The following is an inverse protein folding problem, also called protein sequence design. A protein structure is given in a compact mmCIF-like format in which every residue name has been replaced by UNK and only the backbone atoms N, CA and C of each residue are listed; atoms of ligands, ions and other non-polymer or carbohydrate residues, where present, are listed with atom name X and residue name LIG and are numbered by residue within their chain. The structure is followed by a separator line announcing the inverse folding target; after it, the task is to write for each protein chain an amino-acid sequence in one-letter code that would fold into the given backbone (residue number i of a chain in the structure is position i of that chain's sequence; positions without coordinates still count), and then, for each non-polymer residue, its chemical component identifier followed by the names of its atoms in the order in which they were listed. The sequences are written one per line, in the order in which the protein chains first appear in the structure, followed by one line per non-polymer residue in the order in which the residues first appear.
data_IF_263205269216
#
_entry.id   IF_263205269216
#
_cell.length_a   1.000
_cell.length_b   1.000
_cell.length_c   1.000
_cell.angle_alpha   90.00
_cell.angle_beta   90.00
_cell.angle_gamma   90.00
#
_symmetry.space_group_name_H-M   'P 1'
#
loop_
_entity.id
_entity.type
_entity.pdbx_description
1 polymer ?
#
# COMPACT_ATOMS: atom_id res chain seq x y z
N UNK A 1 38.45 51.01 18.74
CA UNK A 1 38.20 49.80 18.86
C UNK A 1 36.42 49.20 19.09
N UNK A 2 35.65 48.64 18.40
CA UNK A 2 34.43 47.96 18.43
C UNK A 2 34.52 46.99 17.42
N UNK A 3 34.01 45.65 18.81
CA UNK A 3 34.08 44.25 18.74
C UNK A 3 32.62 44.25 18.24
N UNK A 4 32.39 43.71 17.35
CA UNK A 4 31.23 43.36 16.62
C UNK A 4 31.02 41.72 17.00
N UNK A 5 30.24 41.52 17.99
CA UNK A 5 29.71 40.22 18.19
C UNK A 5 28.70 39.69 17.27
N UNK A 6 29.10 38.44 16.44
CA UNK A 6 28.30 37.98 15.80
C UNK A 6 27.45 36.90 15.76
N UNK A 7 26.38 37.12 16.43
CA UNK A 7 25.50 36.03 17.09
C UNK A 7 24.59 35.56 14.75
N UNK A 8 25.79 34.05 15.47
CA UNK A 8 25.22 33.02 14.64
C UNK A 8 24.12 32.22 14.92
N UNK A 9 23.16 33.03 13.59
CA UNK A 9 21.42 32.14 14.29
C UNK A 9 22.30 30.79 13.16
N UNK A 10 21.77 29.56 14.49
CA UNK A 10 21.95 28.26 14.17
C UNK A 10 20.68 28.30 13.74
N UNK A 11 20.23 27.64 12.44
CA UNK A 11 19.13 27.09 11.46
C UNK A 11 18.51 26.10 12.34
N UNK A 12 17.15 26.83 13.00
CA UNK A 12 16.31 25.41 13.96
C UNK A 12 16.05 24.57 12.60
N UNK A 13 16.20 23.30 13.42
CA UNK A 13 15.98 22.02 12.65
C UNK A 13 14.31 22.29 12.96
N UNK A 14 13.55 22.11 11.63
CA UNK A 14 12.09 22.36 11.73
C UNK A 14 11.89 21.10 12.20
N UNK A 15 10.66 21.10 13.50
CA UNK A 15 10.27 19.98 13.76
C UNK A 15 9.45 18.77 12.97
N UNK A 16 9.98 17.64 13.19
CA UNK A 16 8.99 16.73 12.20
C UNK A 16 7.68 16.54 11.77
N UNK A 17 7.45 16.71 10.92
CA UNK A 17 5.49 16.44 10.73
C UNK A 17 5.15 15.17 10.58
N UNK A 18 3.99 14.90 10.11
CA UNK A 18 3.35 14.21 9.22
C UNK A 18 3.63 14.62 7.80
N UNK A 19 4.23 14.10 6.44
CA UNK A 19 4.01 14.27 5.54
C UNK A 19 2.56 13.55 4.48
N UNK A 20 1.97 14.69 3.45
CA UNK A 20 1.49 13.57 2.59
C UNK A 20 2.07 13.00 1.91
N UNK A 21 1.84 11.63 1.33
CA UNK A 21 3.07 11.31 0.55
C UNK A 21 3.92 10.30 1.64
N UNK A 22 4.00 10.01 3.01
CA UNK A 22 4.99 9.96 3.39
C UNK A 22 4.62 8.30 4.31
N UNK A 23 5.76 7.79 4.13
CA UNK A 23 5.35 6.34 4.41
C UNK A 23 5.39 6.21 6.27
N UNK A 24 4.19 5.47 6.65
CA UNK A 24 4.06 4.94 8.13
C UNK A 24 3.75 3.91 8.18
N UNK A 25 4.06 3.06 8.81
CA UNK A 25 4.69 1.42 9.88
C UNK A 25 3.05 1.28 10.93
N UNK A 26 2.12 0.64 10.48
CA UNK A 26 0.98 0.65 11.00
C UNK A 26 0.92 -1.17 11.77
N UNK A 27 0.88 -1.17 12.76
CA UNK A 27 1.13 -2.24 13.69
C UNK A 27 2.94 -2.26 13.82
N UNK A 28 2.93 -3.24 13.67
CA UNK A 28 5.00 -4.03 13.70
C UNK A 28 5.75 -3.93 12.25
N UNK A 29 4.57 -3.63 11.16
CA UNK A 29 5.44 -3.79 9.78
C UNK A 29 5.11 -3.62 8.83
N UNK A 30 3.87 -3.14 9.03
CA UNK A 30 2.82 -2.83 7.70
C UNK A 30 3.22 -1.85 7.27
N UNK A 31 4.13 -1.58 6.06
CA UNK A 31 4.13 -0.43 5.78
C UNK A 31 2.88 0.34 4.95
N UNK A 32 2.51 1.73 4.83
CA UNK A 32 1.62 2.41 3.59
C UNK A 32 1.67 3.51 3.70
N UNK A 33 1.19 4.38 2.84
CA UNK A 33 1.29 6.06 2.58
C UNK A 33 0.26 6.65 2.83
N UNK A 34 0.58 7.90 3.89
CA UNK A 34 -0.83 8.70 3.93
C UNK A 34 -0.98 9.41 2.73
N UNK A 35 -2.33 9.44 2.55
CA UNK A 35 -3.22 9.41 1.59
C UNK A 35 -3.44 11.09 1.71
N UNK A 36 -3.63 11.88 2.83
CA UNK A 36 -3.67 13.04 3.02
C UNK A 36 -3.87 13.27 4.92
N UNK A 37 -3.28 14.48 5.11
CA UNK A 37 -3.47 15.21 6.35
C UNK A 37 -4.49 16.10 6.70
N UNK A 38 -5.89 15.51 7.21
CA UNK A 38 -7.11 16.12 7.66
C UNK A 38 -6.46 17.07 8.74
N UNK A 39 -6.01 18.30 8.69
CA UNK A 39 -5.99 19.61 9.65
C UNK A 39 -7.43 19.71 10.40
N UNK A 40 -8.55 19.75 10.26
CA UNK A 40 -9.85 20.32 10.76
C UNK A 40 -9.96 18.96 12.04
N UNK A 41 -9.65 17.90 11.38
CA UNK A 41 -9.73 16.40 12.63
C UNK A 41 -8.09 16.01 12.78
N UNK A 42 -7.59 16.87 12.65
CA UNK A 42 -6.09 16.13 13.61
C UNK A 42 -6.24 14.82 13.12
N UNK A 43 -5.93 14.37 12.07
CA UNK A 43 -6.09 12.99 11.50
C UNK A 43 -5.56 12.91 10.44
N UNK A 44 -4.71 11.98 9.82
CA UNK A 44 -4.20 12.03 8.20
C UNK A 44 -5.24 10.41 7.88
N UNK A 45 -5.40 10.04 6.66
CA UNK A 45 -6.25 9.22 5.58
C UNK A 45 -5.24 8.19 5.16
N UNK A 46 -5.35 6.81 4.99
CA UNK A 46 -4.77 6.02 4.59
C UNK A 46 -6.12 5.14 4.64
N UNK A 47 -5.44 3.44 3.89
CA UNK A 47 -6.44 2.38 3.27
C UNK A 47 -6.21 1.86 4.43
N UNK A 48 -7.42 1.35 4.55
CA UNK A 48 -8.33 0.25 5.70
C UNK A 48 -7.53 -1.09 6.18
N UNK A 49 -6.93 -1.78 4.37
CA UNK A 49 -6.40 -2.68 4.39
C UNK A 49 -4.70 -2.58 5.08
N UNK A 50 -4.11 -1.63 5.80
CA UNK A 50 -3.01 -1.73 6.25
C UNK A 50 -2.91 -1.91 7.84
N UNK A 51 -4.26 -2.35 8.37
CA UNK A 51 -4.24 -2.77 8.95
C UNK A 51 -5.33 -2.68 10.48
N UNK A 52 -5.49 -3.47 11.54
CA UNK A 52 -6.63 -3.54 12.82
C UNK A 52 -6.72 -1.85 12.98
N UNK A 53 -8.35 -2.17 13.74
CA UNK A 53 -8.55 -1.03 14.73
C UNK A 53 -7.92 -1.39 15.83
N UNK A 54 -7.24 0.14 16.37
CA UNK A 54 -6.31 0.50 17.81
C UNK A 54 -4.97 -0.21 17.41
N UNK A 55 -4.40 -0.69 16.50
CA UNK A 55 -3.10 -0.65 15.79
C UNK A 55 -2.68 0.52 15.54
N UNK A 56 -1.20 0.15 16.14
CA UNK A 56 -0.34 2.01 16.54
C UNK A 56 0.39 2.17 15.33
N UNK A 57 0.95 3.59 14.71
CA UNK A 57 0.97 3.66 13.64
C UNK A 57 2.19 4.61 14.01
N UNK A 58 3.61 4.31 13.36
CA UNK A 58 4.53 5.40 13.46
C UNK A 58 4.95 5.72 12.01
N UNK A 59 5.93 6.87 12.06
CA UNK A 59 5.99 7.60 10.26
C UNK A 59 7.45 7.25 10.39
N UNK A 60 7.55 6.53 8.97
CA UNK A 60 8.84 6.11 8.80
C UNK A 60 10.18 7.57 8.49
N UNK A 61 10.78 7.76 9.30
CA UNK A 61 12.03 8.55 9.11
C UNK A 61 11.58 9.77 9.89
N UNK A 62 10.70 9.60 10.79
CA UNK A 62 10.61 10.72 11.71
C UNK A 62 10.32 10.11 13.48
N UNK A 63 11.42 10.11 14.51
CA UNK A 63 10.88 9.68 15.59
C UNK A 63 10.05 9.91 16.54
N UNK A 64 9.17 9.41 17.41
CA UNK A 64 8.09 10.43 18.10
C UNK A 64 6.74 10.82 18.05
N UNK A 65 6.59 10.65 16.59
CA UNK A 65 5.63 10.51 15.66
C UNK A 65 4.64 9.28 15.64
N UNK A 66 3.33 9.17 16.48
CA UNK A 66 2.89 8.22 16.90
C UNK A 66 0.89 8.54 16.70
N UNK A 67 0.11 7.52 16.81
CA UNK A 67 -0.66 7.40 16.41
C UNK A 67 -1.63 5.96 16.61
N UNK A 68 -3.16 6.14 16.23
CA UNK A 68 -3.72 4.82 16.63
C UNK A 68 -4.59 4.77 15.10
N UNK A 69 -4.93 3.55 14.59
CA UNK A 69 -4.87 3.54 13.59
C UNK A 69 -6.52 2.97 13.71
N UNK A 70 -7.52 3.77 13.12
CA UNK A 70 -9.09 3.04 12.99
C UNK A 70 -9.41 3.21 11.27
N UNK A 71 -9.55 1.62 11.01
CA UNK A 71 -10.26 1.88 9.84
C UNK A 71 -11.76 2.40 9.66
N UNK A 72 -12.49 2.24 7.98
CA UNK A 72 -14.13 2.21 8.14
C UNK A 72 -14.28 0.91 8.85
N UNK A 73 -15.26 0.98 10.04
CA UNK A 73 -15.85 0.17 10.66
C UNK A 73 -16.92 -1.04 9.39
N UNK A 74 -17.29 -0.71 7.91
CA UNK A 74 -17.75 -1.35 7.14
C UNK A 74 -16.49 -2.00 6.09
N UNK A 75 -15.04 -1.81 6.56
CA UNK A 75 -14.16 -2.82 6.27
C UNK A 75 -14.15 -3.92 6.22
N UNK A 76 -13.65 -4.89 5.22
CA UNK A 76 -14.16 -6.63 5.74
C UNK A 76 -12.36 -6.71 5.06
N UNK A 77 -11.88 -7.23 5.80
CA UNK A 77 -10.87 -7.90 5.63
C UNK A 77 -10.32 -9.67 5.15
N UNK A 78 -11.34 -9.44 3.57
CA UNK A 78 -11.70 -10.47 2.94
C UNK A 78 -10.91 -10.37 2.16
N UNK A 79 -10.58 -11.98 1.23
CA UNK A 79 -10.10 -12.05 -0.33
C UNK A 79 -11.32 -11.27 -1.09
N UNK A 80 -10.66 -10.61 -1.85
CA UNK A 80 -11.46 -9.88 -3.03
C UNK A 80 -12.66 -8.80 -2.24
N UNK A 81 -12.60 -8.58 -1.31
CA UNK A 81 -13.95 -7.48 -1.00
C UNK A 81 -12.82 -5.91 -1.11
N UNK A 82 -13.31 -4.88 -1.80
CA UNK A 82 -12.72 -4.12 -1.96
C UNK A 82 -13.66 -2.39 -1.47
N UNK A 83 -14.61 -2.66 -0.65
CA UNK A 83 -15.76 -1.62 -0.82
C UNK A 83 -15.09 -0.98 0.31
N UNK A 84 -14.80 0.56 0.96
CA UNK A 84 -14.89 0.79 2.10
C UNK A 84 -13.43 0.91 2.47
N UNK A 85 -12.45 0.58 1.51
CA UNK A 85 -11.06 0.10 2.30
C UNK A 85 -10.59 1.45 2.32
N UNK A 86 -10.63 2.41 3.08
CA UNK A 86 -9.99 3.82 4.20
C UNK A 86 -10.49 3.33 5.50
N UNK A 87 -8.94 4.16 5.89
CA UNK A 87 -8.70 4.40 7.32
C UNK A 87 -8.35 5.60 7.66
N UNK A 88 -8.59 6.33 8.91
CA UNK A 88 -7.65 7.33 9.62
C UNK A 88 -6.60 7.15 10.43
N UNK A 89 -5.46 8.18 10.30
CA UNK A 89 -4.96 8.00 11.91
C UNK A 89 -5.23 9.20 12.70
N UNK A 90 -5.11 8.50 13.68
CA UNK A 90 -5.33 9.42 14.99
C UNK A 90 -4.30 10.06 15.59
N UNK A 91 -3.67 10.85 15.41
CA UNK A 91 -2.14 11.06 15.88
C UNK A 91 -2.14 11.68 17.57
N UNK A 92 -1.41 11.44 18.49
CA UNK A 92 -1.37 11.63 19.78
C UNK A 92 -1.05 12.93 19.83
N UNK A 93 -1.10 13.48 21.24
CA UNK A 93 -1.06 14.94 21.65
C UNK A 93 0.28 15.08 21.15
N UNK A 94 0.19 16.30 20.45
CA UNK A 94 2.11 17.30 19.82
C UNK A 94 2.28 16.94 18.24
N UNK A 95 1.82 15.26 17.91
CA UNK A 95 2.09 15.39 16.60
C UNK A 95 1.48 16.44 15.40
N UNK A 96 2.52 17.20 15.03
CA UNK A 96 1.95 18.03 14.07
C UNK A 96 2.06 17.38 12.46
N UNK A 97 0.51 18.01 11.93
CA UNK A 97 0.67 17.41 10.54
C UNK A 97 1.01 18.67 9.28
N UNK A 98 2.05 18.15 8.55
CA UNK A 98 2.16 18.93 7.28
C UNK A 98 1.29 19.04 6.31
N UNK A 99 1.13 19.86 5.60
CA UNK A 99 1.02 20.85 4.88
C UNK A 99 0.22 19.67 3.28
N UNK A 100 -0.62 19.28 2.51
CA UNK A 100 -0.67 18.43 1.55
C UNK A 100 -0.33 19.00 0.27
N UNK A 101 1.24 18.87 0.06
CA UNK A 101 1.49 19.65 -1.35
C UNK A 101 0.96 19.03 -2.50
N UNK A 102 1.00 18.18 -3.10
CA UNK A 102 0.22 16.98 -3.95
C UNK A 102 -0.99 17.40 -3.94
N UNK A 103 -2.26 17.12 -3.19
CA UNK A 103 -3.61 17.37 -3.89
C UNK A 103 -4.32 18.64 -3.58
N UNK A 104 -3.26 19.39 -2.21
CA UNK A 104 -4.15 20.78 -1.92
C UNK A 104 -4.84 19.83 -0.59
N UNK A 105 -5.08 20.72 0.72
CA UNK A 105 -6.71 20.46 1.17
C UNK A 105 -7.74 20.62 0.89
N UNK A 106 -8.05 20.18 0.37
CA UNK A 106 -9.25 19.74 -0.93
C UNK A 106 -9.77 18.49 -0.88
N UNK A 107 -10.52 17.73 -0.32
CA UNK A 107 -11.40 16.53 -0.62
C UNK A 107 -12.37 16.40 -1.19
N UNK A 108 -12.50 15.76 -2.61
CA UNK A 108 -13.35 15.92 -3.42
C UNK A 108 -14.68 15.49 -3.03
N UNK A 109 -15.84 15.60 -2.75
CA UNK A 109 -16.82 15.15 -2.60
C UNK A 109 -17.29 13.97 -3.12
N UNK A 110 -17.83 12.86 -2.76
CA UNK A 110 -18.53 11.79 -3.69
C UNK A 110 -19.00 11.87 -4.82
N UNK A 111 -20.38 13.19 -4.58
CA UNK A 111 -21.11 13.19 -5.59
C UNK A 111 -20.45 14.50 -6.57
N UNK A 112 -19.71 14.77 -6.66
CA UNK A 112 -18.68 15.36 -7.20
C UNK A 112 -18.54 15.06 -9.15
N UNK A 113 -18.68 15.79 -9.78
CA UNK A 113 -18.96 15.21 -11.55
C UNK A 113 -17.91 15.00 -11.62
N UNK A 114 -16.87 13.58 -12.25
CA UNK A 114 -15.86 13.74 -13.13
C UNK A 114 -15.63 13.20 -14.22
N UNK A 115 -15.14 13.29 -15.10
CA UNK A 115 -15.10 12.44 -16.16
C UNK A 115 -13.54 12.12 -16.87
N UNK A 116 -13.58 11.49 -18.17
CA UNK A 116 -12.70 11.07 -18.39
C UNK A 116 -11.47 11.90 -18.82
N UNK A 117 -11.34 12.99 -18.58
CA UNK A 117 -11.02 14.26 -19.24
C UNK A 117 -10.25 14.90 -17.75
N UNK A 118 -10.40 14.45 -17.01
CA UNK A 118 -10.62 14.62 -15.00
C UNK A 118 -8.85 13.77 -15.43
N UNK A 119 -7.98 14.36 -15.11
CA UNK A 119 -5.90 14.06 -14.62
C UNK A 119 -6.13 13.35 -13.36
N UNK A 120 -6.52 11.95 -13.42
CA UNK A 120 -6.23 11.55 -11.91
C UNK A 120 -4.61 11.34 -11.76
N UNK A 121 -4.05 11.74 -10.76
CA UNK A 121 -2.53 10.89 -10.12
C UNK A 121 -2.96 10.44 -8.81
N UNK A 122 -1.34 10.13 -8.42
CA UNK A 122 -1.08 9.10 -7.21
C UNK A 122 0.66 9.63 -7.07
N UNK A 123 1.23 9.31 -5.75
CA UNK A 123 2.42 9.39 -5.39
C UNK A 123 2.83 8.76 -4.14
N UNK A 124 3.32 7.25 -4.32
CA UNK A 124 3.56 6.43 -3.42
C UNK A 124 4.58 6.57 -2.76
N UNK A 125 4.38 6.22 -1.42
CA UNK A 125 5.20 6.75 -0.36
C UNK A 125 6.80 5.39 -0.99
N UNK A 126 6.32 4.32 -0.83
CA UNK A 126 7.74 3.45 -1.98
C UNK A 126 7.99 3.82 -3.52
N UNK A 127 7.06 4.00 -4.07
CA UNK A 127 7.35 4.08 -5.76
C UNK A 127 8.22 5.66 -5.74
N UNK A 128 7.62 6.67 -4.89
CA UNK A 128 8.50 8.40 -5.16
C UNK A 128 8.14 9.11 -6.22
N UNK A 129 7.11 8.23 -6.92
CA UNK A 129 7.57 9.25 -8.15
C UNK A 129 5.60 9.21 -8.42
N UNK A 130 5.39 10.52 -9.03
CA UNK A 130 4.30 11.06 -9.37
C UNK A 130 3.43 10.20 -10.84
N UNK A 131 2.61 9.24 -10.56
CA UNK A 131 1.82 8.73 -11.99
C UNK A 131 0.71 8.94 -12.29
N UNK A 132 0.32 9.77 -13.04
CA UNK A 132 -1.13 9.93 -13.52
C UNK A 132 -1.77 8.60 -14.88
N UNK A 133 -3.34 9.08 -14.65
CA UNK A 133 -3.78 8.67 -15.65
C UNK A 133 -5.28 9.34 -15.93
N UNK A 134 -6.37 8.47 -16.43
CA UNK A 134 -7.36 9.61 -15.98
C UNK A 134 -8.65 8.73 -15.13
N UNK A 135 -10.04 8.88 -14.47
CA UNK A 135 -10.66 8.75 -14.22
C UNK A 135 -11.58 8.12 -15.31
N UNK A 136 -11.66 6.67 -14.55
CA UNK A 136 -12.81 5.74 -15.35
C UNK A 136 -14.41 5.86 -15.31
N UNK A 137 -14.40 5.58 -13.71
CA UNK A 137 -15.27 5.15 -13.35
C UNK A 137 -15.96 5.80 -11.67
N UNK A 138 -17.12 5.79 -10.90
CA UNK A 138 -17.19 5.28 -9.48
C UNK A 138 -18.32 4.12 -9.33
N UNK A 139 -17.81 3.90 -8.53
CA UNK A 139 -18.58 3.13 -8.08
C UNK A 139 -19.26 3.12 -6.43
N UNK A 140 -19.81 3.58 -5.77
CA UNK A 140 -20.05 4.33 -4.32
C UNK A 140 -18.74 5.39 -4.09
N UNK A 141 -18.44 5.30 -2.94
CA UNK A 141 -17.34 5.85 -3.04
C UNK A 141 -16.17 5.68 -3.56
N UNK A 142 -15.61 4.54 -4.13
CA UNK A 142 -14.28 4.26 -5.14
C UNK A 142 -14.43 5.03 -6.35
N UNK A 143 -13.68 5.45 -6.76
CA UNK A 143 -13.22 5.52 -8.18
C UNK A 143 -12.05 4.80 -8.58
N UNK A 144 -12.32 4.43 -9.86
CA UNK A 144 -11.70 3.93 -10.62
C UNK A 144 -10.97 4.66 -11.71
N UNK A 145 -9.99 4.30 -11.91
CA UNK A 145 -9.15 5.31 -12.90
C UNK A 145 -7.68 4.34 -13.50
N UNK A 146 -7.29 4.67 -14.68
CA UNK A 146 -6.28 4.41 -15.61
C UNK A 146 -4.90 4.64 -15.07
N UNK A 147 -4.55 4.73 -13.02
CA UNK A 147 -3.02 4.69 -12.76
C UNK A 147 -2.75 3.46 -13.17
N UNK A 148 -1.08 3.22 -13.26
CA UNK A 148 -0.33 2.06 -12.84
C UNK A 148 -0.60 1.31 -11.88
N UNK A 149 -0.83 -0.04 -11.77
CA UNK A 149 -0.13 -0.83 -10.48
C UNK A 149 0.64 -0.28 -9.64
N UNK A 150 0.37 0.07 -8.06
CA UNK A 150 1.35 0.37 -6.93
C UNK A 150 2.13 -0.38 -6.88
N UNK A 151 3.33 -0.47 -5.81
CA UNK A 151 3.82 -1.36 -5.27
C UNK A 151 3.91 -1.47 -3.58
N UNK A 152 4.09 -2.62 -3.29
CA UNK A 152 3.62 -2.57 -1.77
C UNK A 152 4.78 -1.61 -1.00
N UNK A 153 3.95 -0.93 -0.28
CA UNK A 153 3.85 -0.05 0.46
C UNK A 153 3.02 1.28 -0.16
N UNK A 154 2.98 1.62 -0.90
CA UNK A 154 2.39 2.90 -1.74
C UNK A 154 0.56 2.25 -1.47
N UNK A 155 0.18 0.84 -0.67
CA UNK A 155 -1.47 1.34 -0.06
C UNK A 155 -1.82 2.97 0.70
N UNK A 156 -2.54 3.12 0.53
CA UNK A 156 -2.83 4.56 0.84
C UNK A 156 -2.37 5.91 0.54
N UNK A 157 -1.67 5.42 -0.38
CA UNK A 157 -1.21 6.86 -1.30
C UNK A 157 -2.06 8.05 -1.79
N UNK A 158 -1.65 9.09 -1.76
CA UNK A 158 -2.89 9.83 -2.15
C UNK A 158 -3.29 9.76 -3.29
N UNK A 159 -4.64 9.70 -3.89
CA UNK A 159 -5.33 9.69 -5.38
C UNK A 159 -5.70 10.91 -5.47
N UNK A 160 -5.86 12.10 -6.38
CA UNK A 160 -6.03 13.14 -6.71
C UNK A 160 -6.28 13.57 -8.25
N UNK A 161 -7.17 14.48 -8.54
CA UNK A 161 -7.51 15.09 -9.17
C UNK A 161 -6.71 16.59 -9.55
N UNK A 162 -6.20 16.69 -10.63
CA UNK A 162 -5.14 17.94 -10.79
C UNK A 162 -6.22 19.18 -10.69
N UNK A 163 -5.59 20.08 -10.18
CA UNK A 163 -6.57 21.49 -9.74
C UNK A 163 -7.72 21.51 -9.44
N UNK A 164 -8.50 19.60 -8.71
CA UNK A 164 -9.62 19.61 -8.04
C UNK A 164 -9.63 19.02 -6.68
N UNK A 165 -8.71 18.04 -5.96
CA UNK A 165 -8.58 17.89 -4.80
C UNK A 165 -8.37 16.06 -4.69
N UNK A 166 -8.12 15.83 -3.57
CA UNK A 166 -7.72 14.23 -3.08
C UNK A 166 -9.41 13.40 -3.60
N UNK A 167 -9.36 12.51 -4.17
CA UNK A 167 -10.60 11.39 -4.36
C UNK A 167 -10.62 10.47 -3.03
N UNK A 168 -8.64 10.12 -2.57
CA UNK A 168 -9.64 8.75 -1.73
C UNK A 168 -7.92 8.19 -1.67
N UNK A 169 -7.62 7.47 -0.53
CA UNK A 169 -6.54 6.53 -0.40
C UNK A 169 -6.40 5.63 -1.33
N UNK A 170 -5.34 5.37 -2.34
CA UNK A 170 -4.98 3.91 -3.34
C UNK A 170 -5.01 3.07 -2.55
N UNK A 171 -6.14 2.13 -2.94
CA UNK A 171 -6.50 0.83 -2.26
C UNK A 171 -6.38 -0.14 -3.25
N UNK A 172 -5.94 -0.18 -4.26
CA UNK A 172 -5.41 -1.49 -5.10
C UNK A 172 -5.61 -1.64 -6.68
N UNK A 173 -5.79 -2.71 -7.13
CA UNK A 173 -6.18 -2.97 -8.86
C UNK A 173 -7.16 -3.65 -8.78
N UNK A 174 -8.30 -3.48 -9.31
CA UNK A 174 -9.27 -4.46 -9.59
C UNK A 174 -8.98 -5.11 -11.27
N UNK A 175 -8.29 -6.38 -11.55
CA UNK A 175 -8.58 -6.64 -12.75
C UNK A 175 -9.22 -7.47 -13.41
N UNK A 176 -9.94 -7.71 -14.58
CA UNK A 176 -10.68 -8.57 -15.60
C UNK A 176 -9.58 -9.44 -16.28
N UNK A 177 -9.53 -10.69 -16.29
CA UNK A 177 -9.15 -11.87 -17.22
C UNK A 177 -10.34 -12.00 -18.15
N UNK A 178 -9.72 -12.09 -19.06
CA UNK A 178 -10.10 -12.71 -20.71
C UNK A 178 -9.95 -13.21 -21.72
N UNK A 179 -10.04 -13.90 -22.46
CA UNK A 179 -9.43 -14.54 -23.93
C UNK A 179 -8.33 -13.33 -24.02
N UNK A 180 -9.06 -12.25 -24.36
CA UNK A 180 -8.14 -11.23 -24.57
C UNK A 180 -6.58 -10.77 -24.06
N UNK A 181 -6.64 -11.43 -22.71
CA UNK A 181 -5.68 -10.73 -21.83
C UNK A 181 -6.03 -10.48 -20.46
N UNK A 182 -5.10 -9.69 -19.91
CA UNK A 182 -5.25 -9.30 -18.51
C UNK A 182 -5.78 -7.40 -18.60
N UNK A 183 -6.84 -6.68 -18.59
CA UNK A 183 -7.06 -5.39 -18.15
C UNK A 183 -7.23 -5.12 -16.50
N UNK A 184 -6.73 -3.92 -16.04
CA UNK A 184 -7.31 -3.38 -14.71
C UNK A 184 -7.43 -1.99 -14.71
N UNK A 185 -8.27 -1.62 -13.46
CA UNK A 185 -8.25 -0.20 -13.20
C UNK A 185 -7.94 -0.19 -11.59
N UNK A 186 -7.15 1.00 -11.65
CA UNK A 186 -6.50 0.91 -9.91
C UNK A 186 -7.86 1.57 -9.24
N UNK A 187 -7.69 1.54 -8.28
CA UNK A 187 -9.19 2.23 -7.44
C UNK A 187 -8.19 3.15 -5.96
N UNK A 188 -9.14 4.02 -6.03
CA UNK A 188 -9.20 4.78 -4.71
C UNK A 188 -10.57 5.10 -3.87
N UNK A 189 -10.56 4.87 -2.78
CA UNK A 189 -11.73 5.20 -1.52
C UNK A 189 -12.12 6.29 -0.97
N UNK A 190 -12.71 7.08 -1.37
CA UNK A 190 -13.18 7.75 -0.06
C UNK A 190 -13.18 7.68 0.90
N UNK A 191 -12.69 8.73 1.99
CA UNK A 191 -12.55 8.40 3.21
C UNK A 191 -13.93 9.02 4.61
N UNK A 192 -15.44 8.45 3.46
CA UNK A 192 -16.38 8.23 3.73
C UNK A 192 -17.10 7.00 3.60
N UNK A 193 -17.73 6.43 4.77
CA UNK A 193 -18.44 5.35 4.29
C UNK A 193 -19.64 5.41 3.20
N UNK A 194 -19.78 4.68 2.21
CA UNK A 194 -19.74 4.37 1.24
C UNK A 194 -20.85 2.95 1.07
N UNK A 195 -22.14 2.90 0.48
CA UNK A 195 -22.77 1.73 -0.41
C UNK A 195 -21.63 0.07 -0.54
N UNK A 196 -22.28 -0.94 0.51
CA UNK A 196 -21.25 -2.56 0.09
C UNK A 196 -21.18 -2.47 -1.58
N UNK A 197 -20.83 -2.99 -2.32
CA UNK A 197 -20.66 -3.52 -3.54
C UNK A 197 -20.07 -4.68 -3.33
N UNK A 198 -20.21 -5.84 -4.62
CA UNK A 198 -19.03 -6.92 -4.61
C UNK A 198 -18.81 -7.15 -5.84
N UNK A 199 -18.02 -8.33 -6.28
CA UNK A 199 -17.53 -8.03 -7.18
C UNK A 199 -18.13 -8.29 -8.61
N UNK A 200 -19.37 -8.69 -8.84
CA UNK A 200 -19.80 -8.74 -9.94
C UNK A 200 -20.42 -7.20 -10.55
N UNK A 201 -20.97 -6.10 -9.18
CA UNK A 201 -20.44 -5.11 -9.24
C UNK A 201 -19.26 -4.17 -10.18
N UNK A 202 -17.93 -4.67 -9.68
CA UNK A 202 -16.68 -4.43 -10.20
C UNK A 202 -16.91 -4.88 -11.72
N UNK A 203 -17.63 -6.04 -11.97
CA UNK A 203 -17.17 -6.58 -13.04
C UNK A 203 -17.93 -6.26 -14.56
N UNK A 204 -18.90 -5.11 -13.83
CA UNK A 204 -19.55 -4.62 -15.03
C UNK A 204 -18.98 -3.20 -14.94
N UNK A 205 -18.07 -2.50 -13.81
CA UNK A 205 -17.57 -1.13 -13.82
C UNK A 205 -16.21 -1.88 -15.21
N UNK A 206 -15.45 -2.67 -15.11
CA UNK A 206 -14.18 -3.13 -16.00
C UNK A 206 -14.85 -3.19 -17.00
N UNK A 207 -15.88 -3.93 -17.09
CA UNK A 207 -16.54 -4.45 -18.78
C UNK A 207 -16.65 -3.62 -19.59
N UNK A 208 -17.89 -2.26 -18.64
CA UNK A 208 -18.80 -1.35 -19.41
C UNK A 208 -17.30 0.00 -19.74
N UNK A 209 -16.19 -0.52 -19.18
CA UNK A 209 -14.69 0.59 -19.35
C UNK A 209 -14.02 0.18 -19.98
N UNK A 210 -13.86 -1.50 -20.74
CA UNK A 210 -12.80 -2.19 -21.43
C UNK A 210 -13.54 -2.67 -22.93
N UNK A 211 -15.40 -2.41 -22.98
CA UNK A 211 -15.97 -3.21 -23.84
C UNK A 211 -16.26 -4.45 -24.52
N UNK A 212 -15.92 -5.16 -23.05
CA UNK A 212 -15.89 -6.45 -23.01
C UNK A 212 -17.01 -6.97 -22.80
N UNK A 213 -17.29 -7.62 -24.09
CA UNK A 213 -18.59 -8.71 -24.10
C UNK A 213 -18.10 -10.11 -23.43
N UNK A 214 -19.01 -10.83 -22.69
CA UNK A 214 -18.72 -12.09 -22.78
C UNK A 214 -17.96 -12.79 -20.98
N UNK A 215 -17.60 -13.72 -20.63
CA UNK A 215 -17.22 -14.45 -19.38
C UNK A 215 -15.92 -13.57 -19.08
N UNK A 216 -15.93 -13.38 -17.74
CA UNK A 216 -14.30 -12.75 -17.02
C UNK A 216 -14.18 -13.53 -15.87
N UNK A 217 -12.71 -13.54 -15.56
CA UNK A 217 -12.26 -13.44 -14.15
C UNK A 217 -11.87 -12.11 -13.34
N UNK A 218 -12.52 -11.63 -11.87
CA UNK A 218 -12.20 -10.97 -11.46
C UNK A 218 -11.03 -11.46 -10.88
N UNK A 219 -10.43 -10.36 -10.11
CA UNK A 219 -8.88 -10.35 -9.09
C UNK A 219 -9.08 -8.72 -8.30
N UNK A 220 -8.93 -8.74 -7.17
CA UNK A 220 -9.13 -7.38 -6.68
C UNK A 220 -7.45 -7.52 -5.84
N UNK A 221 -6.31 -6.75 -6.54
CA UNK A 221 -4.97 -6.76 -5.65
C UNK A 221 -4.59 -5.78 -4.97
N UNK A 222 -4.53 -5.49 -3.26
CA UNK A 222 -3.82 -4.84 -2.32
C UNK A 222 -1.98 -4.78 -2.60
N UNK A 223 -2.08 -3.51 -2.96
CA UNK A 223 -0.45 -3.03 -2.72
C UNK A 223 0.12 -3.53 -0.98
N UNK A 224 0.03 -4.09 -0.44
CA UNK A 224 1.16 -4.02 0.92
C UNK A 224 1.87 -5.48 0.91
N UNK A 225 3.18 -5.42 2.02
CA UNK A 225 4.10 -6.06 1.98
C UNK A 225 3.95 -6.76 3.37
N UNK A 226 3.31 -8.27 2.33
CA UNK A 226 2.89 -9.72 3.52
C UNK A 226 4.00 -10.32 3.23
N UNK A 227 4.05 -11.26 4.22
CA UNK A 227 5.47 -12.43 4.67
C UNK A 227 5.07 -12.96 3.15
N UNK A 228 4.18 -13.23 2.76
CA UNK A 228 4.03 -13.96 1.43
C UNK A 228 4.62 -13.12 -0.12
N UNK A 229 4.45 -11.57 0.11
CA UNK A 229 5.08 -11.25 -0.77
C UNK A 229 6.61 -10.44 -0.87
N UNK A 230 7.07 -10.75 0.10
CA UNK A 230 8.60 -10.68 0.47
C UNK A 230 9.18 -11.47 0.04
N UNK A 231 8.86 -13.26 0.05
CA UNK A 231 9.32 -14.38 -0.03
C UNK A 231 9.03 -14.31 -1.91
N UNK A 232 7.96 -13.94 -2.56
CA UNK A 232 8.12 -13.57 -3.97
C UNK A 232 9.01 -12.59 -4.53
N UNK A 233 8.98 -10.90 -4.17
CA UNK A 233 9.70 -10.11 -4.07
C UNK A 233 11.56 -10.85 -4.15
N UNK A 234 11.64 -11.23 -3.29
CA UNK A 234 12.73 -12.34 -2.77
C UNK A 234 13.23 -12.98 -4.04
N UNK A 235 12.26 -13.43 -3.97
CA UNK A 235 12.38 -14.67 -5.58
C UNK A 235 12.93 -14.11 -7.03
N UNK A 236 11.96 -12.70 -6.92
CA UNK A 236 12.43 -11.75 -8.06
C UNK A 236 13.39 -11.36 -8.04
N UNK A 237 14.06 -10.72 -7.03
CA UNK A 237 15.67 -10.58 -6.87
C UNK A 237 16.49 -11.19 -7.28
N UNK A 238 16.26 -12.51 -6.62
CA UNK A 238 17.67 -13.33 -7.01
C UNK A 238 17.34 -14.08 -8.60
N UNK A 239 16.10 -13.85 -8.92
CA UNK A 239 15.77 -14.28 -10.71
C UNK A 239 16.83 -12.88 -11.54
N UNK A 240 16.58 -11.99 -10.88
CA UNK A 240 17.36 -10.68 -11.65
C UNK A 240 18.96 -10.56 -11.39
N UNK A 241 19.45 -11.16 -10.48
CA UNK A 241 20.75 -11.35 -10.18
C UNK A 241 21.16 -12.44 -10.58
N UNK A 242 20.44 -13.38 -11.08
CA UNK A 242 21.29 -14.75 -11.70
C UNK A 242 21.32 -14.38 -13.20
N UNK A 243 20.12 -13.31 -13.41
CA UNK A 243 20.05 -12.59 -14.95
C UNK A 243 21.19 -11.47 -15.37
N UNK A 244 22.17 -10.80 -14.21
CA UNK A 244 22.89 -10.37 -14.45
C UNK A 244 24.34 -11.20 -14.21
N UNK A 245 25.22 -11.50 -15.00
CA UNK A 245 26.71 -11.79 -15.37
C UNK A 245 26.77 -13.37 -14.34
N UNK A 246 27.52 -14.10 -15.57
CA UNK A 246 28.17 -15.65 -15.54
C UNK A 246 29.32 -15.03 -15.21
N UNK A 247 29.85 -14.66 -14.15
CA UNK A 247 31.50 -14.79 -13.78
C UNK A 247 31.53 -14.67 -12.15
N UNK A 248 31.34 -14.32 -11.16
CA UNK A 248 31.22 -13.61 -10.36
C UNK A 248 31.05 -14.52 -8.47
N UNK A 249 30.17 -15.64 -8.88
CA UNK A 249 29.67 -15.75 -7.66
C UNK A 249 29.73 -17.36 -7.53
N UNK A 250 31.32 -17.50 -6.77
CA UNK A 250 32.01 -19.05 -6.46
C UNK A 250 31.47 -18.60 -4.89
N UNK A 251 30.74 -17.74 -4.17
CA UNK A 251 31.38 -17.51 -2.84
C UNK A 251 30.25 -17.01 -1.82
N UNK A 252 29.03 -16.85 -2.60
CA UNK A 252 27.69 -16.17 -1.83
C UNK A 252 26.85 -17.56 -1.49
N UNK A 253 26.85 -18.62 -2.03
CA UNK A 253 25.77 -19.64 -2.62
C UNK A 253 25.89 -20.68 -0.96
N UNK A 254 26.38 -20.45 -0.02
CA UNK A 254 26.87 -20.96 1.07
C UNK A 254 25.74 -20.23 2.37
N UNK A 255 26.29 -18.81 2.45
CA UNK A 255 25.50 -17.90 3.07
C UNK A 255 24.28 -17.85 3.03
N UNK A 256 23.72 -17.52 1.60
CA UNK A 256 21.74 -17.42 1.17
C UNK A 256 21.01 -18.57 1.62
N UNK A 257 21.99 -19.98 1.78
CA UNK A 257 21.37 -21.02 2.08
C UNK A 257 21.66 -20.66 3.37
N UNK A 258 21.99 -20.79 3.94
CA UNK A 258 22.38 -20.63 5.92
C UNK A 258 21.18 -20.09 6.59
N UNK A 259 20.87 -18.46 5.32
CA UNK A 259 19.90 -17.40 5.96
C UNK A 259 18.66 -17.91 5.93
N UNK A 260 18.29 -18.85 4.77
CA UNK A 260 17.07 -19.71 4.18
C UNK A 260 16.47 -20.90 5.17
N UNK A 261 17.60 -21.69 5.64
CA UNK A 261 17.47 -22.76 6.95
C UNK A 261 17.21 -22.28 8.25
N UNK A 262 17.77 -20.87 8.44
CA UNK A 262 17.79 -20.41 10.31
C UNK A 262 16.39 -19.80 10.03
N UNK A 263 16.02 -18.89 9.17
CA UNK A 263 14.27 -18.44 8.88
C UNK A 263 13.32 -19.66 8.91
N UNK A 264 13.48 -20.48 8.23
CA UNK A 264 12.47 -21.69 8.62
C UNK A 264 12.30 -22.46 9.48
N UNK A 265 13.99 -22.72 10.06
CA UNK A 265 13.52 -23.27 11.94
C UNK A 265 12.70 -22.60 12.74
N UNK A 266 13.02 -21.12 12.71
CA UNK A 266 12.24 -19.97 14.01
C UNK A 266 10.91 -19.88 13.74
N UNK A 267 10.34 -20.70 12.51
CA UNK A 267 8.38 -19.96 12.29
C UNK A 267 7.43 -21.79 12.31
N UNK A 268 8.05 -22.42 13.28
CA UNK A 268 6.79 -23.76 13.67
C UNK A 268 7.42 -24.41 14.88
N UNK A 269 6.83 -24.80 15.37
CA UNK A 269 6.95 -25.52 17.32
C UNK A 269 7.04 -26.87 16.44
N UNK A 270 6.59 -27.29 15.43
CA UNK A 270 6.35 -28.48 15.69
C UNK A 270 6.81 -29.72 13.63
N UNK A 271 8.14 -29.23 13.72
CA UNK A 271 8.98 -30.04 13.22
C UNK A 271 9.18 -31.40 12.89
N UNK A 272 9.50 -31.79 14.60
CA UNK A 272 9.56 -33.04 15.87
C UNK A 272 9.33 -34.00 14.84
N UNK A 273 7.65 -34.15 14.53
CA UNK A 273 6.99 -34.94 14.43
C UNK A 273 7.39 -35.55 12.62
N UNK A 274 7.87 -34.50 11.32
CA UNK A 274 8.26 -34.70 10.19
C UNK A 274 9.70 -35.50 10.41
N UNK A 275 10.52 -34.72 10.87
CA UNK A 275 12.47 -36.09 11.31
C UNK A 275 11.85 -37.36 11.49
N UNK A 276 11.17 -37.72 12.80
CA UNK A 276 10.95 -39.14 12.88
C UNK A 276 10.33 -39.83 12.00
N UNK A 277 9.45 -39.20 11.23
CA UNK A 277 8.45 -40.34 9.93
C UNK A 277 9.52 -40.06 8.86
N UNK A 278 10.79 -40.04 8.63
CA UNK A 278 11.86 -40.03 7.64
C UNK A 278 12.81 -40.84 8.06
N UNK A 279 12.56 -41.32 9.17
CA UNK A 279 13.83 -41.71 9.81
C UNK A 279 12.85 -43.65 10.30
N UNK A 280 12.10 -43.66 10.18
CA UNK A 280 11.17 -44.94 10.18
C UNK A 280 10.86 -45.77 8.84
N UNK A 281 10.78 -44.25 7.56
CA UNK A 281 10.78 -44.89 6.12
C UNK A 281 12.38 -45.41 5.79
N UNK A 282 13.26 -44.63 6.18
CA UNK A 282 14.38 -45.12 5.54
C UNK A 282 14.82 -46.45 6.40
N UNK A 283 14.77 -46.76 7.30
CA UNK A 283 14.62 -48.21 7.99
C UNK A 283 14.10 -49.25 7.66
N UNK A 284 12.79 -48.90 6.80
CA UNK A 284 11.63 -50.02 6.08
C UNK A 284 12.99 -50.43 4.81
N UNK A 285 13.54 -49.65 4.23
CA UNK A 285 13.92 -50.29 2.92
C UNK A 285 15.43 -50.69 2.76
N UNK A 286 15.80 -50.96 3.93
CA UNK A 286 17.42 -51.21 4.27
C UNK A 286 17.72 -52.83 4.75
N UNK A 287 16.42 -53.24 4.72
CA UNK A 287 16.48 -55.46 4.53
C UNK A 287 15.66 -55.70 3.50
#
# INVERSE_FOLDING_TARGET
MALSLGISHGAAVAAPVVQQGGLIVVGSNVKCTVAMNDKNQGVSYTSAHCGSNGDRVTVKGAEGLTGTFIPSPLYRDEEDYTANDWAMVVWDDGVALGPNWLSGDTLISPGTTLTSKDRVCTYGGVTKAKRCGSFAARLGNTVFSTLPDGQAGDSGAPVWVEGKGMIGPYSGVSNISSSSGVRGLSRAVHPEDGRDYGSDDEIEVLKRWFHIDGPVVHTAKRPVETAANVGAQLGKRLDSLSSEDDSAVRGVLPVVLAIVLGVLVAAAPDIVSIVESWRSIAAARGQ
#
